data_IF_032193619556
#
_entry.id   IF_032193619556
#
_cell.length_a   1.000
_cell.length_b   1.000
_cell.length_c   1.000
_cell.angle_alpha   90.00
_cell.angle_beta   90.00
_cell.angle_gamma   90.00
#
_symmetry.space_group_name_H-M   'P 1'
#
loop_
_entity.id
_entity.type
_entity.pdbx_description
1 polymer ?
#
# COMPACT_ATOMS: atom_id res chain seq x y z
N UNK A 1 8.26 10.72 0.68
CA UNK A 1 9.17 10.40 1.52
C UNK A 1 9.95 9.57 0.64
N UNK A 2 11.75 9.94 0.76
CA UNK A 2 12.54 9.32 0.50
C UNK A 2 13.19 8.41 -0.45
N UNK A 3 13.07 8.76 -2.00
CA UNK A 3 14.01 8.08 -2.84
C UNK A 3 15.65 9.13 -2.56
N UNK A 4 16.16 8.23 -3.42
CA UNK A 4 17.43 9.53 -3.72
C UNK A 4 17.28 10.57 -3.78
N UNK A 5 16.68 11.22 -4.40
CA UNK A 5 16.11 12.78 -4.66
C UNK A 5 16.27 13.39 -3.05
N UNK A 6 15.71 13.16 -2.42
CA UNK A 6 15.55 13.48 -1.06
C UNK A 6 16.71 13.02 -0.13
N UNK A 7 17.57 11.89 -0.13
CA UNK A 7 18.69 11.87 0.21
C UNK A 7 19.68 13.06 -0.40
N UNK A 8 19.69 13.50 -1.39
CA UNK A 8 20.40 14.38 -1.80
C UNK A 8 20.21 16.11 -1.01
N UNK A 9 18.84 16.38 -1.18
CA UNK A 9 18.34 17.23 -0.63
C UNK A 9 18.43 17.60 0.61
N UNK A 10 17.96 16.67 1.67
CA UNK A 10 18.67 16.91 2.96
C UNK A 10 20.26 17.28 3.24
N UNK A 11 21.17 16.60 2.82
CA UNK A 11 22.64 16.52 2.74
C UNK A 11 23.31 15.94 3.84
N UNK A 12 22.33 15.18 4.77
CA UNK A 12 22.19 14.18 5.97
C UNK A 12 21.81 12.98 6.02
N UNK A 13 22.55 12.36 5.49
CA UNK A 13 22.43 10.67 5.39
C UNK A 13 21.40 9.95 6.85
N UNK A 14 22.28 9.92 7.83
CA UNK A 14 21.11 9.96 9.34
C UNK A 14 20.19 10.15 9.56
N UNK A 15 19.46 11.20 9.29
CA UNK A 15 18.07 12.08 8.93
C UNK A 15 17.40 11.01 8.07
N UNK A 16 18.12 10.82 6.79
CA UNK A 16 17.30 10.49 5.73
C UNK A 16 16.92 8.75 6.25
N UNK A 17 17.79 8.58 6.40
CA UNK A 17 18.06 6.56 6.95
C UNK A 17 16.52 6.59 8.26
N UNK A 18 16.98 7.60 9.54
CA UNK A 18 15.78 7.51 10.51
C UNK A 18 14.02 7.79 10.00
N UNK A 19 14.54 8.50 9.10
CA UNK A 19 12.85 9.20 8.24
C UNK A 19 12.27 7.78 7.72
N UNK A 20 13.12 7.15 6.62
CA UNK A 20 12.80 5.93 5.91
C UNK A 20 12.73 4.84 6.88
N UNK A 21 13.18 4.53 7.68
CA UNK A 21 12.83 3.50 8.86
C UNK A 21 11.55 4.09 9.60
N UNK A 22 11.20 5.38 9.79
CA UNK A 22 9.83 5.17 10.78
C UNK A 22 8.84 5.33 9.39
N UNK A 23 9.13 5.65 8.46
CA UNK A 23 8.07 5.64 6.72
C UNK A 23 7.70 3.73 6.60
N UNK A 24 8.45 2.40 6.96
CA UNK A 24 8.23 1.58 6.60
C UNK A 24 6.95 0.56 7.28
N UNK A 25 6.90 1.46 8.77
CA UNK A 25 5.74 1.14 9.53
C UNK A 25 3.92 1.21 8.67
N UNK A 26 4.40 2.83 8.45
CA UNK A 26 2.94 3.39 7.64
C UNK A 26 2.96 2.36 6.49
N UNK A 27 3.73 2.50 5.68
CA UNK A 27 3.83 1.57 4.30
C UNK A 27 3.63 0.26 4.55
N UNK A 28 3.88 -0.34 5.56
CA UNK A 28 3.36 -1.64 5.78
C UNK A 28 1.80 -1.65 6.06
N UNK A 29 1.58 -0.83 6.46
CA UNK A 29 0.22 -0.78 7.59
C UNK A 29 -0.51 -0.33 6.14
N UNK A 30 -0.62 -0.02 5.35
CA UNK A 30 -1.14 1.01 4.45
C UNK A 30 -1.46 0.41 2.87
N UNK A 31 -0.30 -0.07 2.46
CA UNK A 31 0.16 -0.88 1.05
C UNK A 31 -0.35 -2.52 1.23
N UNK A 32 0.11 -2.81 2.43
CA UNK A 32 0.67 -4.56 2.56
C UNK A 32 -0.90 -5.15 2.40
N UNK A 33 -2.00 -4.80 3.50
CA UNK A 33 -2.98 -5.39 3.57
C UNK A 33 -3.84 -4.95 2.06
N UNK A 34 -3.57 -3.92 1.41
CA UNK A 34 -4.56 -3.38 0.19
C UNK A 34 -3.87 -4.77 -0.87
N UNK A 35 -2.56 -4.90 -0.82
CA UNK A 35 -1.98 -5.90 -2.08
C UNK A 35 -2.64 -7.38 -1.54
N UNK A 36 -2.41 -7.88 -0.27
CA UNK A 36 -2.38 -8.82 -0.15
C UNK A 36 -4.07 -8.87 0.21
N UNK A 37 -5.20 -8.42 0.89
CA UNK A 37 -6.13 -8.73 0.24
C UNK A 37 -6.86 -8.51 -1.12
N UNK A 38 -6.15 -8.28 -1.87
CA UNK A 38 -6.76 -8.36 -3.31
C UNK A 38 -6.18 -9.35 -3.89
N UNK A 39 -5.27 -9.84 -3.52
CA UNK A 39 -4.67 -11.08 -4.09
C UNK A 39 -5.66 -12.55 -3.39
N UNK A 40 -5.68 -12.26 -2.11
CA UNK A 40 -7.27 -13.13 -1.31
C UNK A 40 -8.33 -13.10 -2.04
N UNK A 41 -8.85 -12.29 -2.48
CA UNK A 41 -10.22 -11.96 -3.40
C UNK A 41 -10.04 -12.53 -4.70
N UNK A 42 -8.96 -12.92 -5.39
CA UNK A 42 -8.73 -13.66 -6.56
C UNK A 42 -8.52 -15.01 -5.92
N UNK A 43 -7.77 -15.42 -4.96
CA UNK A 43 -8.05 -16.66 -4.50
C UNK A 43 -8.86 -17.17 -4.33
N UNK A 44 -10.03 -16.89 -3.18
CA UNK A 44 -11.21 -17.24 -2.83
C UNK A 44 -12.55 -17.67 -3.94
N UNK A 45 -12.27 -16.52 -5.14
CA UNK A 45 -12.85 -16.62 -6.49
C UNK A 45 -12.51 -18.11 -7.12
N UNK A 46 -11.74 -18.21 -7.79
CA UNK A 46 -11.07 -18.99 -7.88
C UNK A 46 -11.16 -20.60 -7.00
N UNK A 47 -10.62 -20.69 -5.98
CA UNK A 47 -11.30 -22.37 -5.32
C UNK A 47 -12.76 -22.05 -5.61
N UNK A 48 -14.08 -20.97 -5.38
CA UNK A 48 -14.90 -21.28 -5.18
C UNK A 48 -15.56 -21.81 -6.73
N UNK A 49 -14.86 -21.61 -7.85
CA UNK A 49 -15.07 -22.34 -9.13
C UNK A 49 -14.28 -23.66 -9.40
N UNK A 50 -13.57 -24.04 -8.51
CA UNK A 50 -13.06 -25.21 -8.37
C UNK A 50 -11.57 -24.89 -9.11
N UNK A 51 -10.84 -24.47 -9.22
CA UNK A 51 -9.36 -24.15 -9.43
C UNK A 51 -8.98 -24.52 -8.62
N UNK A 52 -7.37 -24.77 -8.58
CA UNK A 52 -6.42 -24.85 -7.70
C UNK A 52 -5.91 -22.97 -8.04
N UNK A 53 -5.29 -22.74 -6.54
CA UNK A 53 -4.94 -21.46 -6.18
C UNK A 53 -4.36 -21.13 -5.29
N UNK A 54 -3.11 -20.58 -5.47
CA UNK A 54 -1.89 -20.41 -4.73
C UNK A 54 -1.34 -19.00 -4.67
N UNK A 55 -0.81 -18.26 -4.11
CA UNK A 55 -0.21 -17.38 -4.17
C UNK A 55 1.56 -17.80 -4.18
N UNK A 56 2.35 -16.82 -5.08
CA UNK A 56 3.36 -17.34 -5.43
C UNK A 56 4.21 -16.17 -5.60
N UNK A 57 5.18 -15.39 -4.46
CA UNK A 57 6.04 -14.75 -4.34
C UNK A 57 7.04 -14.46 -6.06
N UNK A 58 7.30 -13.26 -6.20
CA UNK A 58 7.54 -13.32 -7.21
C UNK A 58 9.13 -12.26 -7.16
N UNK A 59 10.09 -12.86 -6.63
CA UNK A 59 11.43 -12.15 -5.77
C UNK A 59 11.81 -11.30 -7.29
N UNK A 60 12.02 -11.43 -8.48
CA UNK A 60 12.42 -10.60 -9.35
C UNK A 60 11.46 -9.31 -9.48
N UNK A 61 10.23 -9.39 -9.35
CA UNK A 61 9.65 -7.94 -9.01
C UNK A 61 9.42 -7.38 -7.63
N UNK A 62 9.76 -8.22 -6.62
CA UNK A 62 10.42 -7.56 -5.20
C UNK A 62 11.69 -6.66 -5.35
N UNK A 63 12.53 -6.98 -5.94
CA UNK A 63 14.06 -6.68 -6.30
C UNK A 63 14.03 -5.07 -6.94
N UNK A 64 13.72 -5.79 -8.54
CA UNK A 64 12.74 -4.06 -8.83
C UNK A 64 11.99 -3.27 -8.52
N UNK A 65 10.89 -3.92 -7.37
CA UNK A 65 10.18 -2.49 -6.80
C UNK A 65 10.79 -1.64 -5.55
N UNK A 66 11.97 -2.81 -5.41
CA UNK A 66 12.62 -1.82 -4.14
C UNK A 66 14.14 -1.19 -5.00
N UNK A 67 14.37 -1.39 -5.61
CA UNK A 67 15.13 -0.16 -6.34
C UNK A 67 14.32 0.85 -7.25
N UNK A 68 13.66 0.75 -7.88
CA UNK A 68 12.80 2.02 -8.10
C UNK A 68 12.39 2.66 -6.84
N UNK A 69 11.44 2.05 -5.93
CA UNK A 69 11.52 2.97 -4.36
C UNK A 69 12.58 3.51 -4.19
N UNK A 70 14.03 2.62 -4.35
CA UNK A 70 15.23 3.54 -3.75
C UNK A 70 15.20 4.91 -4.37
N UNK A 71 14.94 4.54 -5.66
CA UNK A 71 15.91 5.64 -6.95
C UNK A 71 14.99 7.08 -7.62
N UNK A 72 13.25 6.34 -7.30
CA UNK A 72 12.29 7.41 -7.21
C UNK A 72 11.43 7.67 -6.01
N UNK A 73 11.53 7.42 -5.17
CA UNK A 73 10.79 7.28 -4.18
C UNK A 73 9.73 6.37 -3.80
N UNK A 74 9.23 6.24 -4.91
CA UNK A 74 7.49 5.71 -5.05
C UNK A 74 7.67 3.99 -5.37
N UNK A 75 6.80 3.96 -3.89
CA UNK A 75 7.02 2.13 -3.92
C UNK A 75 5.66 1.72 -5.03
N UNK A 76 6.22 0.93 -6.09
CA UNK A 76 5.68 0.18 -7.66
C UNK A 76 6.12 -1.27 -7.16
N UNK A 77 5.50 -2.19 -6.40
CA UNK A 77 5.84 -3.68 -6.09
C UNK A 77 4.94 -4.32 -6.63
N UNK A 78 5.02 -5.13 -7.52
CA UNK A 78 4.06 -6.27 -7.81
C UNK A 78 5.10 -7.97 -6.90
N UNK A 79 5.23 -8.07 -5.96
CA UNK A 79 5.62 -8.88 -4.46
C UNK A 79 5.42 -10.25 -4.86
N UNK A 80 4.19 -10.55 -5.97
CA UNK A 80 4.04 -11.90 -6.58
C UNK A 80 2.49 -11.62 -6.78
N UNK A 81 1.82 -13.19 -7.24
CA UNK A 81 0.35 -13.11 -7.96
C UNK A 81 0.26 -14.28 -7.23
N UNK A 82 -1.30 -14.53 -7.53
CA UNK A 82 -2.37 -15.53 -7.02
C UNK A 82 -1.87 -16.61 -8.74
N UNK A 83 -1.37 -17.56 -8.47
CA UNK A 83 -1.48 -18.50 -9.55
C UNK A 83 -2.70 -19.60 -9.61
N UNK A 84 -3.49 -19.27 -10.33
CA UNK A 84 -4.78 -20.10 -10.80
C UNK A 84 -4.36 -21.21 -11.74
N UNK A 85 -4.79 -22.33 -11.76
CA UNK A 85 -4.63 -23.44 -12.57
C UNK A 85 -6.15 -24.42 -12.48
N UNK A 86 -6.40 -24.35 -13.69
CA UNK A 86 -8.07 -25.19 -13.44
C UNK A 86 -8.99 -24.94 -15.27
N UNK A 87 -9.79 -25.95 -15.39
CA UNK A 87 -10.77 -25.38 -16.76
C UNK A 87 -11.74 -24.28 -16.04
N UNK A 88 -11.61 -23.41 -16.63
CA UNK A 88 -12.62 -22.56 -15.98
C UNK A 88 -13.74 -22.05 -17.73
N UNK A 89 -14.80 -21.77 -17.86
CA UNK A 89 -15.37 -21.24 -18.44
C UNK A 89 -14.99 -18.86 -18.61
N UNK A 90 -15.01 -18.49 -19.71
CA UNK A 90 -14.80 -17.11 -20.13
C UNK A 90 -15.59 -16.37 -18.36
N UNK A 91 -16.86 -16.33 -18.72
CA UNK A 91 -17.32 -16.02 -17.40
C UNK A 91 -17.60 -15.95 -15.87
N UNK A 92 -16.36 -17.46 -15.78
CA UNK A 92 -15.59 -17.86 -14.19
C UNK A 92 -14.57 -16.70 -14.42
N UNK A 93 -13.61 -17.08 -15.18
CA UNK A 93 -12.42 -16.24 -15.46
C UNK A 93 -12.78 -14.62 -15.05
N UNK A 94 -13.63 -14.27 -15.98
CA UNK A 94 -14.25 -12.68 -15.50
C UNK A 94 -13.83 -12.24 -14.01
N UNK A 95 -15.09 -13.69 -13.66
CA UNK A 95 -15.56 -13.20 -11.61
C UNK A 95 -14.23 -13.02 -10.89
N UNK A 96 -13.04 -14.44 -11.10
CA UNK A 96 -11.83 -14.60 -10.98
C UNK A 96 -10.98 -13.20 -10.87
N UNK A 97 -11.09 -12.81 -12.18
CA UNK A 97 -10.43 -11.22 -12.78
C UNK A 97 -10.65 -10.21 -11.81
N UNK A 98 -11.95 -9.52 -11.66
CA UNK A 98 -12.73 -8.80 -10.91
C UNK A 98 -12.37 -8.63 -9.73
N UNK A 99 -12.47 -10.36 -8.99
CA UNK A 99 -12.31 -10.27 -7.86
C UNK A 99 -11.52 -9.59 -6.40
N UNK A 100 -10.22 -8.96 -6.95
CA UNK A 100 -9.17 -8.66 -6.46
C UNK A 100 -9.15 -6.98 -6.62
N UNK A 101 -9.75 -6.35 -8.11
CA UNK A 101 -10.08 -4.99 -8.08
C UNK A 101 -11.12 -4.81 -6.96
N UNK A 102 -12.24 -5.65 -7.08
CA UNK A 102 -13.56 -4.91 -6.26
C UNK A 102 -12.99 -5.33 -4.38
N UNK A 103 -11.89 -5.72 -4.36
CA UNK A 103 -11.66 -5.79 -2.96
C UNK A 103 -11.02 -4.79 -2.43
N UNK A 104 -10.22 -4.09 -3.41
CA UNK A 104 -9.93 -2.86 -3.00
C UNK A 104 -11.01 -1.99 -3.41
N UNK A 105 -11.84 -1.52 -3.90
CA UNK A 105 -12.71 -0.63 -4.00
C UNK A 105 -13.58 -0.73 -2.85
N UNK A 106 -13.85 -2.18 -2.10
CA UNK A 106 -14.34 -1.87 -1.04
C UNK A 106 -13.51 -1.44 0.11
N UNK A 107 -12.35 -1.90 -0.07
CA UNK A 107 -11.25 -1.13 1.11
C UNK A 107 -11.68 0.16 0.85
N UNK A 108 -11.37 0.92 -0.09
CA UNK A 108 -11.38 2.26 -0.47
C UNK A 108 -12.44 2.27 0.55
N UNK A 109 -13.97 2.53 -0.04
CA UNK A 109 -15.44 2.90 0.45
C UNK A 109 -15.36 3.08 2.05
N UNK A 110 -14.69 1.27 2.46
CA UNK A 110 -15.16 1.82 3.71
C UNK A 110 -13.57 2.36 4.29
N UNK A 111 -12.48 2.02 3.87
CA UNK A 111 -11.70 3.41 4.43
C UNK A 111 -11.90 4.69 4.74
N UNK A 112 -12.57 5.16 3.89
CA UNK A 112 -12.97 6.48 3.75
C UNK A 112 -13.79 7.33 5.67
N UNK A 113 -14.57 5.63 6.05
CA UNK A 113 -15.49 6.40 7.30
C UNK A 113 -14.55 6.00 8.65
N UNK A 114 -13.81 4.72 8.06
CA UNK A 114 -12.89 4.40 9.26
C UNK A 114 -11.63 5.47 9.64
N UNK A 115 -10.72 5.84 8.55
CA UNK A 115 -9.71 6.66 8.47
C UNK A 115 -10.21 8.25 9.39
N UNK A 116 -11.56 8.22 8.69
CA UNK A 116 -12.22 9.46 9.36
C UNK A 116 -12.19 9.76 10.41
N UNK A 117 -12.77 8.17 11.40
CA UNK A 117 -13.48 8.11 12.40
C UNK A 117 -11.51 7.94 13.73
N UNK A 118 -10.99 7.01 12.41
CA UNK A 118 -9.34 7.16 13.71
C UNK A 118 -8.71 8.69 14.08
N UNK A 119 -8.64 9.75 12.52
CA UNK A 119 -8.24 10.68 12.71
C UNK A 119 -8.90 11.75 13.59
N UNK A 120 -10.30 11.62 13.25
CA UNK A 120 -11.10 12.61 14.42
C UNK A 120 -10.95 11.95 15.94
N UNK A 121 -11.16 11.07 16.42
CA UNK A 121 -10.78 10.18 17.93
C UNK A 121 -9.23 10.54 18.54
N UNK A 122 -8.34 10.33 17.35
CA UNK A 122 -6.94 10.91 17.74
C UNK A 122 -7.24 12.42 17.85
N UNK A 123 -7.63 13.15 17.57
CA UNK A 123 -7.59 14.37 17.67
C UNK A 123 -6.42 14.76 16.04
N UNK A 124 -6.09 14.27 14.95
CA UNK A 124 -4.90 14.60 13.96
C UNK A 124 -5.69 15.47 12.79
N UNK A 125 -6.73 16.08 12.58
CA UNK A 125 -7.45 16.78 11.64
C UNK A 125 -7.25 17.88 12.22
N UNK A 126 -7.10 18.07 14.02
CA UNK A 126 -6.79 19.63 14.49
C UNK A 126 -5.08 19.83 14.93
N UNK A 127 -4.78 19.07 14.68
CA UNK A 127 -2.74 19.11 14.92
C UNK A 127 -2.65 20.16 14.55
N UNK A 128 -1.73 20.78 14.88
CA UNK A 128 -1.15 21.93 14.40
C UNK A 128 0.62 21.05 14.08
N UNK A 129 0.24 20.70 12.59
CA UNK A 129 1.77 20.13 12.26
C UNK A 129 2.55 20.99 11.46
N UNK A 130 3.71 20.08 12.15
CA UNK A 130 4.93 21.10 11.03
C UNK A 130 4.83 20.82 10.01
N UNK A 131 5.78 21.39 9.12
CA UNK A 131 6.00 21.05 7.48
C UNK A 131 6.35 19.46 7.10
N UNK A 132 5.20 18.90 6.00
CA UNK A 132 5.83 17.64 5.93
C UNK A 132 7.22 17.50 5.44
N UNK A 133 7.85 17.91 4.87
CA UNK A 133 9.11 17.83 4.46
C UNK A 133 9.82 17.52 5.41
N UNK A 134 9.75 18.02 6.41
CA UNK A 134 10.45 17.53 7.74
C UNK A 134 10.30 16.26 8.04
N UNK A 135 9.85 15.57 8.03
CA UNK A 135 9.31 13.78 8.05
C UNK A 135 8.69 13.95 9.43
N UNK A 136 8.98 12.51 10.27
CA UNK A 136 8.18 12.02 11.30
C UNK A 136 8.82 12.50 12.73
N UNK A 137 10.12 12.97 12.32
CA UNK A 137 10.96 13.29 13.83
C UNK A 137 11.41 14.72 13.70
N UNK A 138 10.74 15.66 14.30
CA UNK A 138 11.33 17.08 14.35
C UNK A 138 11.45 17.41 15.74
N UNK A 139 12.88 17.90 16.09
CA UNK A 139 13.62 18.01 17.17
C UNK A 139 13.47 16.88 18.17
N UNK A 140 13.64 15.84 17.76
CA UNK A 140 13.71 14.88 18.81
C UNK A 140 12.48 14.42 18.95
N UNK A 141 11.41 15.11 18.52
CA UNK A 141 10.08 14.52 18.80
C UNK A 141 9.18 13.68 17.62
N UNK A 142 8.36 12.44 18.15
CA UNK A 142 7.95 11.70 16.96
C UNK A 142 6.30 12.50 16.83
N UNK A 143 6.24 12.99 15.53
CA UNK A 143 4.95 13.22 15.13
C UNK A 143 4.02 12.08 14.35
N UNK A 144 3.44 11.35 15.53
CA UNK A 144 2.86 10.54 15.13
C UNK A 144 1.40 10.70 14.55
N UNK A 145 1.01 11.78 14.89
CA UNK A 145 0.10 12.59 14.08
C UNK A 145 0.15 12.57 12.20
N UNK A 146 1.14 13.12 12.06
CA UNK A 146 1.63 12.97 10.91
C UNK A 146 1.81 11.37 10.06
N UNK A 147 2.20 10.46 10.83
CA UNK A 147 2.19 9.41 10.56
C UNK A 147 0.72 8.52 10.30
N UNK A 148 0.05 9.01 11.36
CA UNK A 148 -1.57 8.20 10.88
C UNK A 148 -1.93 9.28 9.66
N UNK A 149 -2.18 10.38 9.41
CA UNK A 149 -2.55 11.34 8.48
C UNK A 149 -2.15 10.59 7.02
N UNK A 150 -0.47 9.94 6.79
CA UNK A 150 0.41 9.35 5.66
C UNK A 150 -0.52 8.10 5.76
N UNK A 151 -0.90 7.39 6.54
CA UNK A 151 -1.16 5.86 6.80
C UNK A 151 -2.81 5.55 5.84
N UNK A 152 -3.79 7.22 6.80
CA UNK A 152 -4.80 6.96 5.79
C UNK A 152 -4.81 7.21 4.52
N UNK A 153 -3.98 8.46 4.09
CA UNK A 153 -3.94 8.73 2.73
C UNK A 153 -3.37 7.69 1.51
N UNK A 154 -2.45 7.18 2.30
CA UNK A 154 -1.67 5.63 1.35
C UNK A 154 -2.62 4.90 1.51
N UNK A 155 -3.40 4.20 2.48
CA UNK A 155 -4.59 2.93 2.36
C UNK A 155 -5.60 3.59 1.41
N UNK A 156 -5.92 4.70 1.25
CA UNK A 156 -6.69 5.25 0.27
C UNK A 156 -6.54 4.83 -1.24
N UNK A 157 -5.13 5.94 -1.43
CA UNK A 157 -4.32 5.97 -2.40
C UNK A 157 -3.81 4.77 -2.74
N UNK A 158 -3.50 3.71 -2.74
CA UNK A 158 -3.04 2.10 -3.07
C UNK A 158 -4.31 1.57 -3.28
N UNK A 159 -5.85 1.54 -2.54
CA UNK A 159 -6.37 0.54 -2.52
C UNK A 159 -7.50 1.47 -3.95
N UNK A 160 -7.39 2.45 -4.31
CA UNK A 160 -8.45 3.09 -5.56
C UNK A 160 -7.26 2.95 -6.51
N UNK A 161 -5.84 3.08 -6.73
CA UNK A 161 -4.73 2.94 -7.45
C UNK A 161 -4.73 1.31 -7.98
N UNK A 162 -4.64 0.02 -7.09
CA UNK A 162 -4.92 -1.26 -7.51
C UNK A 162 -6.00 -1.66 -8.01
N UNK A 163 -7.17 -0.86 -7.23
CA UNK A 163 -8.66 -1.46 -7.84
C UNK A 163 -8.94 -0.74 -9.58
N UNK A 164 -8.29 0.35 -9.53
CA UNK A 164 -8.54 0.97 -10.89
C UNK A 164 -7.53 0.23 -12.02
N UNK A 165 -5.88 -0.08 -11.69
CA UNK A 165 -5.23 -0.49 -12.63
C UNK A 165 -5.50 -1.91 -12.97
N UNK A 166 -5.98 -2.68 -12.14
CA UNK A 166 -6.33 -4.24 -12.46
C UNK A 166 -7.71 -4.24 -13.05
N UNK A 167 -8.35 -3.57 -13.29
CA UNK A 167 -9.65 -3.26 -14.15
C UNK A 167 -9.46 -3.17 -15.55
N UNK A 168 -8.18 -2.72 -15.71
CA UNK A 168 -7.94 -2.72 -17.42
C UNK A 168 -7.39 -3.84 -17.83
#
# INVERSE_FOLDING_TARGET
>A
VGGLGNLLATKNPSSWVIQLLLSMPVMLLAVGPAFLLHEIGHKIIAKKNGCWAEFRADPGGLRFGIILAFFLGFLFMAPGAVMVAGVVTRRQNGHIAVAGPLVNFGLFIIGIPVWGLILGLTGAFDATLPDPDLGYLVGGSLIWQQMLIDAGVFWLGANLVLGLFNMI
#
